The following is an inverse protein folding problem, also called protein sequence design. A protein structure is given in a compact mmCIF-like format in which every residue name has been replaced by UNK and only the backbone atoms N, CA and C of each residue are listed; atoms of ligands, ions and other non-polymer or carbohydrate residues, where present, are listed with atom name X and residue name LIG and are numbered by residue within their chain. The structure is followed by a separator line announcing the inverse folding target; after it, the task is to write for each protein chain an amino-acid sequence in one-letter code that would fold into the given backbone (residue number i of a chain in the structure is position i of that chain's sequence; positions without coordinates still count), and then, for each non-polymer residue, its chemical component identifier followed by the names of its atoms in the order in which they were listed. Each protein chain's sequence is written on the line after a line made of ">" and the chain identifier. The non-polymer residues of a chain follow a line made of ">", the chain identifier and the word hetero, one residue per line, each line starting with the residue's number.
data_IF_949213523026
#
_entry.id   IF_949213523026
#
_cell.length_a   1.000
_cell.length_b   1.000
_cell.length_c   1.000
_cell.angle_alpha   90.00
_cell.angle_beta   90.00
_cell.angle_gamma   90.00
#
_symmetry.space_group_name_H-M   'P 1'
#
loop_
_entity.id
_entity.type
_entity.pdbx_description
1 polymer ?
#
# COMPACT_ATOMS: atom_id res chain seq x y z
N UNK A 1 15.83 -19.14 -14.20
CA UNK A 1 14.53 -18.94 -14.75
C UNK A 1 13.92 -17.97 -15.35
N UNK A 2 13.94 -17.79 -16.94
CA UNK A 2 13.29 -16.54 -17.07
C UNK A 2 11.99 -16.15 -17.06
N UNK A 3 11.79 -14.91 -16.75
CA UNK A 3 10.32 -14.70 -16.54
C UNK A 3 10.31 -13.99 -17.74
N UNK A 4 9.00 -14.47 -18.22
CA UNK A 4 7.95 -14.03 -19.72
C UNK A 4 7.06 -13.70 -19.67
N UNK A 5 6.56 -12.38 -20.36
CA UNK A 5 5.50 -11.16 -20.17
C UNK A 5 5.41 -11.22 -22.27
N UNK A 6 3.92 -11.35 -22.00
CA UNK A 6 2.83 -11.42 -23.05
C UNK A 6 2.79 -9.81 -23.30
N UNK A 7 3.29 -9.32 -24.52
CA UNK A 7 2.84 -8.06 -24.93
C UNK A 7 2.99 -6.94 -24.38
N UNK A 8 1.19 -7.15 -23.70
CA UNK A 8 -0.08 -6.12 -22.95
C UNK A 8 0.94 -6.03 -21.72
N UNK A 9 1.43 -6.98 -20.66
CA UNK A 9 2.17 -7.07 -19.60
C UNK A 9 3.62 -6.15 -19.66
N UNK A 10 3.60 -6.78 -20.74
CA UNK A 10 5.22 -5.91 -21.42
C UNK A 10 5.14 -4.20 -21.26
N UNK A 11 4.07 -4.10 -22.34
CA UNK A 11 3.55 -2.92 -22.62
C UNK A 11 3.29 -1.84 -20.94
N UNK A 12 2.18 -2.51 -20.36
CA UNK A 12 1.98 -1.98 -18.95
C UNK A 12 3.11 -1.71 -18.04
N UNK A 13 4.71 -2.95 -18.02
CA UNK A 13 5.39 -2.70 -17.38
C UNK A 13 6.50 -2.09 -17.59
N UNK A 14 6.17 -1.57 -18.87
CA UNK A 14 7.15 -0.71 -19.88
C UNK A 14 6.71 1.01 -19.58
N UNK A 15 5.53 1.21 -18.96
CA UNK A 15 4.77 2.53 -19.21
C UNK A 15 4.60 3.04 -20.39
N UNK A 16 5.08 2.12 -21.58
CA UNK A 16 4.59 2.23 -23.51
C UNK A 16 3.62 2.04 -23.55
N UNK A 17 3.10 2.45 -24.39
CA UNK A 17 1.70 1.72 -25.74
C UNK A 17 2.43 0.50 -25.84
N UNK A 18 0.92 -0.33 -26.19
CA UNK A 18 1.26 -1.64 -26.90
C UNK A 18 1.38 -1.81 -28.36
N UNK A 19 1.07 -0.79 -28.96
CA UNK A 19 1.63 -0.70 -30.57
C UNK A 19 3.16 -0.41 -30.58
N UNK A 20 3.55 0.48 -29.34
CA UNK A 20 5.16 0.65 -29.31
C UNK A 20 5.94 -0.59 -28.76
N UNK A 21 5.64 -1.70 -28.04
CA UNK A 21 5.91 -2.58 -27.92
C UNK A 21 5.82 -3.57 -29.15
N UNK A 22 5.04 -3.88 -29.68
CA UNK A 22 4.62 -4.74 -30.96
C UNK A 22 5.30 -4.28 -32.59
N UNK A 23 6.09 -2.63 -32.11
CA UNK A 23 6.74 -2.29 -33.00
C UNK A 23 8.15 -2.85 -33.05
N UNK A 24 8.70 -2.76 -32.06
CA UNK A 24 9.92 -3.34 -31.32
C UNK A 24 9.96 -4.36 -31.70
N UNK A 25 9.03 -5.45 -31.28
CA UNK A 25 9.05 -7.12 -31.32
C UNK A 25 9.26 -7.09 -33.22
N UNK A 26 8.43 -6.32 -33.82
CA UNK A 26 8.94 -6.58 -35.51
C UNK A 26 10.12 -5.78 -35.80
N UNK A 27 11.28 -4.91 -35.09
CA UNK A 27 12.28 -4.56 -35.71
C UNK A 27 13.09 -5.24 -34.65
N UNK A 28 12.58 -6.48 -34.15
CA UNK A 28 14.12 -7.32 -33.89
C UNK A 28 14.59 -6.59 -32.18
N UNK A 29 13.83 -6.12 -31.76
CA UNK A 29 14.76 -4.84 -30.36
C UNK A 29 13.84 -5.46 -29.54
N UNK A 30 13.39 -6.69 -29.24
CA UNK A 30 12.97 -7.62 -27.74
C UNK A 30 12.84 -8.80 -28.08
N UNK A 31 13.93 -9.50 -27.32
CA UNK A 31 14.21 -11.14 -27.54
C UNK A 31 12.89 -11.63 -27.15
N UNK A 32 12.02 -11.92 -28.02
CA UNK A 32 10.84 -13.18 -27.64
C UNK A 32 10.49 -14.42 -28.71
N UNK A 33 9.55 -15.22 -27.35
CA UNK A 33 9.79 -16.28 -27.71
C UNK A 33 8.38 -16.34 -27.51
N UNK A 34 7.22 -17.76 -28.57
CA UNK A 34 6.03 -17.35 -28.16
C UNK A 34 4.90 -16.36 -28.44
N UNK A 35 5.40 -15.33 -28.67
CA UNK A 35 4.58 -13.83 -28.43
C UNK A 35 5.07 -13.52 -27.10
N UNK A 36 6.00 -13.72 -26.09
CA UNK A 36 6.35 -13.57 -24.94
C UNK A 36 7.65 -12.76 -24.92
N UNK A 37 7.53 -11.74 -24.23
CA UNK A 37 8.95 -10.60 -23.71
C UNK A 37 9.65 -11.26 -23.25
N UNK A 38 10.89 -11.58 -22.72
CA UNK A 38 11.15 -11.58 -21.80
C UNK A 38 11.59 -10.48 -21.10
N UNK A 39 11.60 -10.35 -19.53
CA UNK A 39 11.87 -9.36 -19.19
C UNK A 39 12.78 -8.85 -18.93
N UNK A 40 14.29 -9.47 -18.94
CA UNK A 40 15.51 -8.51 -19.17
C UNK A 40 15.78 -8.30 -20.56
N UNK A 41 15.01 -8.23 -21.34
CA UNK A 41 15.04 -7.83 -22.89
C UNK A 41 14.39 -6.14 -22.80
N UNK A 42 13.00 -6.61 -21.88
CA UNK A 42 12.35 -5.75 -21.59
C UNK A 42 13.26 -4.48 -20.47
N UNK A 43 14.25 -4.76 -19.75
CA UNK A 43 14.91 -3.97 -18.66
C UNK A 43 16.51 -3.27 -19.49
N UNK A 44 16.33 -3.98 -20.54
CA UNK A 44 17.69 -3.46 -20.95
C UNK A 44 17.40 -2.13 -21.95
N UNK A 45 15.88 -2.64 -22.19
CA UNK A 45 15.43 -1.68 -23.70
C UNK A 45 14.91 -0.17 -22.91
N UNK A 46 14.02 -0.26 -22.03
CA UNK A 46 13.47 0.23 -20.83
C UNK A 46 13.97 0.51 -19.37
N UNK A 47 14.98 1.16 -19.38
CA UNK A 47 16.18 1.31 -18.03
C UNK A 47 14.99 2.24 -17.01
N UNK A 48 14.17 2.64 -17.49
CA UNK A 48 13.18 3.44 -16.40
C UNK A 48 11.88 3.09 -15.70
N UNK A 49 11.51 1.73 -15.98
CA UNK A 49 10.33 1.19 -15.60
C UNK A 49 9.92 1.18 -14.43
N UNK A 50 8.96 1.92 -14.17
CA UNK A 50 8.16 2.19 -13.04
C UNK A 50 7.08 0.72 -12.59
N UNK A 51 7.84 -0.08 -11.76
CA UNK A 51 7.10 -1.35 -10.93
C UNK A 51 5.54 -1.21 -10.28
N UNK A 52 5.20 -0.19 -10.73
CA UNK A 52 3.81 -0.15 -10.21
C UNK A 52 2.43 -0.79 -10.34
N UNK A 53 2.55 -2.08 -9.68
CA UNK A 53 1.64 -2.78 -9.49
C UNK A 53 0.37 -1.99 -9.04
N UNK A 54 0.52 -0.94 -8.54
CA UNK A 54 -0.98 0.19 -7.86
C UNK A 54 -2.23 -0.21 -8.91
N UNK A 55 -1.78 -0.22 -10.27
CA UNK A 55 -3.02 0.47 -11.44
C UNK A 55 -3.79 -0.85 -11.44
N UNK A 56 -3.32 -2.34 -11.20
CA UNK A 56 -3.62 -3.56 -11.70
C UNK A 56 -4.86 -4.01 -10.19
N UNK A 57 -4.61 -3.48 -9.38
CA UNK A 57 -5.08 -3.73 -7.82
C UNK A 57 -6.13 -3.30 -7.67
N UNK A 58 -5.98 -1.83 -8.41
CA UNK A 58 -7.26 -0.62 -8.18
C UNK A 58 -8.31 -0.99 -9.62
N UNK A 59 -8.10 -1.69 -10.45
CA UNK A 59 -9.02 -2.28 -11.58
C UNK A 59 -10.01 -3.40 -10.68
N UNK A 60 -8.78 -4.79 -10.46
CA UNK A 60 -9.36 -5.73 -10.02
C UNK A 60 -10.53 -5.38 -8.50
N UNK A 61 -9.86 -4.56 -7.96
CA UNK A 61 -10.85 -3.78 -6.70
C UNK A 61 -12.27 -3.17 -7.31
N UNK A 62 -12.30 -2.61 -8.72
CA UNK A 62 -13.25 -2.00 -9.33
C UNK A 62 -14.29 -2.49 -9.79
N UNK A 63 -13.20 -4.03 -10.54
CA UNK A 63 -14.51 -4.85 -11.24
C UNK A 63 -14.74 -5.72 -10.29
N UNK A 64 -14.42 -5.98 -9.12
CA UNK A 64 -15.00 -6.94 -8.05
C UNK A 64 -16.21 -6.00 -6.80
N UNK A 65 -15.85 -4.60 -6.75
CA UNK A 65 -16.88 -3.77 -6.37
C UNK A 65 -18.07 -3.62 -7.26
N UNK A 66 -17.87 -3.49 -8.67
CA UNK A 66 -18.69 -3.25 -9.76
C UNK A 66 -19.67 -4.94 -9.58
N UNK A 67 -19.47 -5.68 -9.98
CA UNK A 67 -19.59 -7.35 -9.66
C UNK A 67 -20.56 -7.65 -8.65
N UNK A 68 -20.08 -7.13 -7.18
CA UNK A 68 -20.53 -6.63 -6.45
C UNK A 68 -21.90 -6.32 -6.24
N UNK A 69 -21.62 -5.33 -6.70
CA UNK A 69 -22.94 -4.14 -7.32
C UNK A 69 -24.13 -5.14 -7.64
N UNK A 70 -23.32 -4.93 -9.01
CA UNK A 70 -24.65 -5.69 -9.56
C UNK A 70 -25.07 -6.71 -9.05
N UNK A 71 -24.70 -7.69 -8.19
CA UNK A 71 -25.23 -8.72 -7.81
C UNK A 71 -25.91 -9.18 -6.48
N UNK A 72 -26.02 -7.89 -5.64
CA UNK A 72 -26.65 -7.16 -4.80
C UNK A 72 -27.93 -6.35 -5.54
N UNK A 73 -28.14 -6.23 -6.40
CA UNK A 73 -29.83 -5.48 -7.32
C UNK A 73 -30.31 -6.69 -7.74
N UNK A 74 -29.84 -8.07 -7.86
CA UNK A 74 -30.74 -8.77 -8.28
C UNK A 74 -31.06 -10.05 -6.99
N UNK A 75 -30.67 -9.73 -5.92
CA UNK A 75 -30.85 -10.44 -4.54
C UNK A 75 -30.58 -9.56 -3.54
N UNK A 76 -31.63 -8.79 -3.07
CA UNK A 76 -31.41 -8.26 -1.29
C UNK A 76 -31.04 -9.44 -1.00
N UNK A 77 -29.72 -9.15 0.16
CA UNK A 77 -30.00 -10.01 1.41
C UNK A 77 -31.11 -10.38 2.06
N UNK A 78 -31.03 -10.94 2.35
CA UNK A 78 -32.07 -11.35 4.03
C UNK A 78 -31.51 -10.58 4.63
N UNK A 79 -32.52 -9.11 5.44
CA UNK A 79 -31.73 -8.57 6.42
C UNK A 79 -31.22 -8.98 7.91
N UNK A 80 -31.40 -10.35 8.23
CA UNK A 80 -30.12 -10.89 8.93
C UNK A 80 -28.75 -10.77 8.32
N UNK A 81 -28.52 -11.32 6.86
CA UNK A 81 -27.16 -11.37 6.59
C UNK A 81 -26.28 -9.93 6.65
N UNK A 82 -27.57 -8.78 6.35
CA UNK A 82 -26.76 -7.19 6.48
C UNK A 82 -26.43 -6.85 7.98
N UNK A 83 -27.52 -7.17 9.01
CA UNK A 83 -27.20 -7.36 10.16
C UNK A 83 -26.24 -7.86 10.50
N UNK A 84 -25.82 -8.47 10.39
CA UNK A 84 -24.11 -9.81 10.27
C UNK A 84 -23.17 -9.50 10.05
N UNK A 85 -23.55 -8.63 8.66
CA UNK A 85 -22.07 -7.75 8.40
C UNK A 85 -21.84 -6.63 8.88
N UNK A 86 -22.79 -5.78 9.36
CA UNK A 86 -22.87 -5.01 9.77
C UNK A 86 -22.13 -5.56 11.59
N UNK A 87 -22.64 -5.88 12.45
CA UNK A 87 -22.10 -6.61 13.58
C UNK A 87 -20.75 -7.01 13.23
N UNK A 88 -20.15 -7.45 11.80
CA UNK A 88 -18.60 -8.39 11.93
C UNK A 88 -17.59 -6.70 11.34
N UNK A 89 -17.98 -5.48 11.12
CA UNK A 89 -17.64 -4.22 10.70
C UNK A 89 -17.35 -3.78 12.06
N UNK A 90 -18.31 -3.41 12.56
CA UNK A 90 -18.52 -2.96 14.18
C UNK A 90 -17.38 -3.80 15.13
N UNK A 91 -17.23 -4.51 15.02
CA UNK A 91 -16.23 -5.85 16.03
C UNK A 91 -15.04 -5.22 15.39
N UNK A 92 -14.79 -5.36 14.10
CA UNK A 92 -13.28 -4.77 13.49
C UNK A 92 -13.00 -3.72 13.97
N UNK A 93 -13.98 -2.37 13.92
CA UNK A 93 -13.61 -0.99 14.34
C UNK A 93 -13.26 -0.92 15.60
N UNK A 94 -14.08 -1.74 16.42
CA UNK A 94 -14.21 -1.69 17.97
C UNK A 94 -12.41 -2.34 17.97
N UNK A 95 -11.91 -3.39 17.46
CA UNK A 95 -10.87 -4.15 18.01
C UNK A 95 -9.64 -3.35 17.58
N UNK A 96 -9.99 -2.29 16.24
CA UNK A 96 -8.86 -1.92 15.62
C UNK A 96 -8.66 -0.22 16.65
N UNK A 97 -9.92 0.46 17.19
CA UNK A 97 -10.06 1.73 18.46
C UNK A 97 -9.45 0.98 19.14
N UNK A 98 -9.84 -0.17 19.88
CA UNK A 98 -8.73 -0.86 21.14
C UNK A 98 -6.89 -0.27 20.77
N UNK A 99 -6.43 -0.92 19.60
CA UNK A 99 -5.16 -1.28 19.13
C UNK A 99 -4.59 0.02 19.29
N UNK A 100 -5.64 0.87 18.54
CA UNK A 100 -5.59 2.67 18.61
C UNK A 100 -5.14 3.46 19.91
N UNK A 101 -6.23 3.14 20.96
CA UNK A 101 -5.81 3.36 22.49
C UNK A 101 -4.37 2.88 22.72
N UNK A 102 -3.71 1.00 22.72
CA UNK A 102 -2.71 0.54 23.49
C UNK A 102 -1.86 1.37 22.91
N UNK A 103 -1.90 1.92 21.93
CA UNK A 103 -0.69 2.53 21.18
C UNK A 103 -0.44 3.60 21.68
N UNK A 104 -1.36 4.49 21.53
CA UNK A 104 -1.54 6.11 23.02
C UNK A 104 -1.07 6.03 24.09
N UNK A 105 -1.66 4.60 24.57
CA UNK A 105 -0.96 4.49 26.10
C UNK A 105 0.29 4.63 26.39
N UNK A 106 0.61 3.38 25.31
CA UNK A 106 2.18 3.18 24.96
C UNK A 106 3.22 3.99 24.82
N UNK A 107 2.81 5.37 23.78
CA UNK A 107 3.29 5.86 23.68
C UNK A 107 3.13 7.66 24.47
N UNK A 108 2.21 7.31 25.33
CA UNK A 108 2.42 7.95 26.95
C UNK A 108 3.27 7.77 27.86
N UNK A 109 2.91 6.59 28.34
CA UNK A 109 4.43 5.59 29.23
C UNK A 109 5.72 5.66 28.63
N UNK A 110 5.40 5.96 27.53
CA UNK A 110 6.85 5.96 27.00
C UNK A 110 7.73 7.53 27.12
N UNK A 111 6.72 8.42 27.01
CA UNK A 111 6.64 9.88 27.18
C UNK A 111 7.60 10.17 28.54
N UNK A 112 6.86 9.81 29.65
CA UNK A 112 6.92 10.10 30.92
C UNK A 112 8.16 9.56 30.84
N UNK A 113 8.53 8.10 31.16
CA UNK A 113 9.65 7.45 31.17
C UNK A 113 11.23 8.24 30.40
N UNK A 114 10.58 9.15 29.08
CA UNK A 114 11.92 9.80 28.92
C UNK A 114 12.22 11.13 29.38
N UNK A 115 11.09 11.66 30.13
CA UNK A 115 10.83 12.61 31.03
C UNK A 115 11.35 12.48 32.49
N UNK A 116 11.29 11.31 33.13
CA UNK A 116 12.31 10.71 33.89
C UNK A 116 12.94 10.53 33.68
N UNK A 117 14.05 10.28 32.84
CA UNK A 117 15.41 10.18 32.48
C UNK A 117 16.23 11.11 32.21
N UNK A 118 15.43 12.18 31.67
CA UNK A 118 15.84 13.44 31.48
C UNK A 118 16.47 13.66 32.56
N UNK A 119 16.39 13.87 33.95
CA UNK A 119 16.11 14.43 35.40
C UNK A 119 17.98 13.80 35.77
N UNK A 120 18.23 12.99 34.85
CA UNK A 120 19.26 11.67 35.51
C UNK A 120 20.61 12.44 34.54
N UNK A 121 20.23 13.36 32.95
CA UNK A 121 21.17 13.09 32.04
C UNK A 121 22.37 14.21 32.52
N UNK A 122 23.20 14.58 31.57
CA UNK A 122 24.30 16.04 31.54
C UNK A 122 23.40 16.80 30.30
N UNK A 123 24.22 17.73 30.51
CA UNK A 123 23.40 19.33 29.84
C UNK A 123 23.34 18.82 28.22
N UNK A 124 23.99 18.35 27.55
CA UNK A 124 24.47 18.02 26.56
C UNK A 124 22.86 16.99 26.04
N UNK A 125 22.91 16.20 26.95
CA UNK A 125 22.23 14.47 26.67
C UNK A 125 20.38 15.49 26.77
N UNK A 126 20.36 16.46 28.24
CA UNK A 126 18.92 16.90 28.51
C UNK A 126 18.36 17.62 27.30
N UNK A 127 19.19 18.42 26.73
CA UNK A 127 18.99 19.28 25.35
C UNK A 127 18.48 18.68 24.21
N UNK A 128 19.45 17.32 23.88
CA UNK A 128 18.96 16.29 22.91
C UNK A 128 17.51 15.59 23.05
N UNK A 129 17.32 15.03 24.15
CA UNK A 129 16.19 14.61 24.64
C UNK A 129 15.02 15.24 25.08
N UNK A 130 15.15 16.22 24.84
CA UNK A 130 13.99 17.52 25.31
C UNK A 130 13.73 17.83 23.72
N UNK A 131 14.63 17.95 22.82
CA UNK A 131 14.39 18.29 21.51
C UNK A 131 13.22 16.86 20.91
N UNK A 132 13.86 15.73 21.00
CA UNK A 132 13.39 14.81 20.84
C UNK A 132 12.00 14.20 21.31
N UNK A 133 11.46 14.60 22.71
CA UNK A 133 10.25 14.28 23.31
C UNK A 133 9.65 15.49 22.66
N UNK A 134 9.85 16.86 22.32
CA UNK A 134 9.14 18.24 21.57
C UNK A 134 8.75 17.60 20.28
N UNK A 135 9.41 16.83 19.56
CA UNK A 135 9.02 16.80 18.14
C UNK A 135 8.48 15.81 18.01
N UNK A 136 8.49 14.09 19.21
CA UNK A 136 7.26 13.16 18.89
C UNK A 136 6.08 13.59 19.62
N UNK A 137 6.51 14.58 20.68
CA UNK A 137 4.93 15.31 20.68
C UNK A 137 4.12 16.38 19.67
N UNK A 138 4.89 16.69 18.92
CA UNK A 138 4.34 17.22 17.74
C UNK A 138 3.83 16.40 16.89
N UNK A 139 4.25 15.16 16.71
CA UNK A 139 4.18 14.79 15.82
C UNK A 139 2.73 13.51 16.11
N UNK A 140 2.58 13.44 17.37
CA UNK A 140 1.46 13.01 18.11
C UNK A 140 0.33 13.70 18.09
N UNK A 141 0.08 14.77 18.28
CA UNK A 141 -0.51 15.77 18.36
C UNK A 141 -1.22 15.93 16.89
N UNK A 142 -0.56 15.82 15.58
CA UNK A 142 -1.13 16.44 14.28
C UNK A 142 -1.41 15.10 13.72
N UNK A 143 -1.56 14.22 14.65
CA UNK A 143 -1.80 12.95 13.99
C UNK A 143 -3.21 12.28 14.86
N UNK A 144 -3.50 13.15 15.77
CA UNK A 144 -4.76 13.18 16.25
C UNK A 144 -5.36 14.51 16.52
N UNK A 145 -5.59 15.59 15.76
CA UNK A 145 -5.92 16.96 15.30
C UNK A 145 -6.58 16.85 13.54
#
# INVERSE_FOLDING_TARGET
>A
MERRLNAARAAKMAGISRKQIQNDIQANKLDVFEGEVTVRSLMLRYPFMQMDNMKEIKRVARIQERAATKLTSDFLPADQVVVDQINRIQNKLNESQEQVHEYEDLIMQMHDRLVVMKENCDRQQKQTLTAFINWMMTQYKQSHG
#
